data_IF_050436179990
#
_entry.id   IF_050436179990
#
_cell.length_a   1.000
_cell.length_b   1.000
_cell.length_c   1.000
_cell.angle_alpha   90.00
_cell.angle_beta   90.00
_cell.angle_gamma   90.00
#
_symmetry.space_group_name_H-M   'P 1'
#
loop_
_entity.id
_entity.type
_entity.pdbx_description
1 polymer ?
#
# COMPACT_ATOMS: atom_id res chain seq x y z
N UNK A 1 -9.79 26.22 73.62
CA UNK A 1 -10.59 25.46 72.52
C UNK A 1 -9.73 25.73 71.45
N UNK A 2 -8.51 25.36 71.63
CA UNK A 2 -7.84 24.93 70.47
C UNK A 2 -8.17 23.53 69.81
N UNK A 3 -8.44 22.27 71.05
CA UNK A 3 -7.61 20.82 70.39
C UNK A 3 -9.34 20.78 69.59
N UNK A 4 -10.43 20.99 69.94
CA UNK A 4 -11.51 20.87 69.12
C UNK A 4 -11.89 21.19 67.99
N UNK A 5 -11.13 22.50 67.52
CA UNK A 5 -11.40 22.95 66.27
C UNK A 5 -10.29 22.11 64.94
N UNK A 6 -9.24 21.57 65.77
CA UNK A 6 -8.07 20.53 64.97
C UNK A 6 -8.91 19.47 64.59
N UNK A 7 -9.53 18.90 65.38
CA UNK A 7 -10.13 17.39 65.27
C UNK A 7 -11.41 17.35 64.30
N UNK A 8 -11.81 18.39 64.44
CA UNK A 8 -13.36 18.97 63.17
C UNK A 8 -12.44 19.51 62.65
N UNK A 9 -11.11 19.60 61.77
CA UNK A 9 -10.79 20.25 60.54
C UNK A 9 -10.63 18.85 60.31
N UNK A 10 -9.48 18.39 60.85
CA UNK A 10 -9.04 16.75 60.52
C UNK A 10 -10.34 15.67 60.06
N UNK A 11 -11.77 15.39 60.63
CA UNK A 11 -12.69 14.58 60.08
C UNK A 11 -13.27 15.12 59.63
N UNK A 12 -13.24 16.36 58.80
CA UNK A 12 -13.37 17.09 57.89
C UNK A 12 -13.02 16.67 56.68
N UNK A 13 -11.39 16.87 56.50
CA UNK A 13 -10.74 16.32 55.72
C UNK A 13 -10.30 14.93 55.32
N UNK A 14 -10.56 14.41 56.45
CA UNK A 14 -10.55 12.38 55.98
C UNK A 14 -12.31 12.29 55.26
N UNK A 15 -13.32 12.84 55.84
CA UNK A 15 -14.43 12.47 54.94
C UNK A 15 -14.58 13.19 53.34
N UNK A 16 -14.31 14.64 53.46
CA UNK A 16 -14.12 14.85 52.34
C UNK A 16 -12.78 14.09 51.29
N UNK A 17 -11.83 13.31 51.93
CA UNK A 17 -11.00 12.63 51.27
C UNK A 17 -11.64 11.42 50.42
N UNK A 18 -12.55 10.60 51.73
CA UNK A 18 -13.40 9.69 51.73
C UNK A 18 -14.67 9.58 50.39
N UNK A 19 -14.76 10.86 50.50
CA UNK A 19 -15.90 11.37 49.24
C UNK A 19 -15.13 11.22 47.99
N UNK A 20 -14.05 12.01 47.82
CA UNK A 20 -13.68 11.87 46.52
C UNK A 20 -12.94 10.59 46.44
N UNK A 21 -12.99 9.58 47.05
CA UNK A 21 -12.29 8.41 46.87
C UNK A 21 -13.10 7.57 46.41
N UNK A 22 -14.52 7.64 46.87
CA UNK A 22 -15.99 6.98 46.43
C UNK A 22 -16.20 7.77 44.85
N UNK A 23 -16.30 8.75 44.80
CA UNK A 23 -16.49 9.62 43.78
C UNK A 23 -15.09 9.13 42.25
N UNK A 24 -14.39 8.83 42.44
CA UNK A 24 -12.97 8.40 41.88
C UNK A 24 -13.39 7.26 41.34
N UNK A 25 -13.29 6.23 42.51
CA UNK A 25 -14.06 4.76 41.70
C UNK A 25 -15.02 4.88 41.55
N UNK A 26 -16.31 5.50 41.08
CA UNK A 26 -17.82 5.04 40.61
C UNK A 26 -17.60 6.10 39.15
N UNK A 27 -16.61 7.10 38.95
CA UNK A 27 -16.17 7.54 37.97
C UNK A 27 -15.36 6.68 36.96
N UNK A 28 -14.14 5.87 37.79
CA UNK A 28 -13.17 4.89 37.19
C UNK A 28 -14.33 3.97 36.24
N UNK A 29 -15.23 3.69 37.01
CA UNK A 29 -15.97 2.30 36.46
C UNK A 29 -17.37 2.67 35.13
N UNK A 30 -17.41 3.93 34.97
CA UNK A 30 -18.28 4.77 34.15
C UNK A 30 -17.95 5.00 32.41
N UNK A 31 -16.34 5.47 32.68
CA UNK A 31 -15.15 5.83 31.79
C UNK A 31 -14.23 5.05 31.58
N UNK A 32 -14.32 4.31 30.60
CA UNK A 32 -13.15 3.72 30.36
C UNK A 32 -12.29 4.29 29.30
N UNK A 33 -12.13 5.70 29.72
CA UNK A 33 -10.96 6.56 28.94
C UNK A 33 -9.74 6.17 28.60
N UNK A 34 -8.95 5.58 27.39
CA UNK A 34 -7.71 5.47 27.57
C UNK A 34 -6.65 6.03 26.54
N UNK A 35 -6.39 7.07 27.39
CA UNK A 35 -5.19 7.97 26.51
C UNK A 35 -3.59 7.10 26.76
N UNK A 36 -3.17 7.75 25.28
CA UNK A 36 -1.50 6.75 24.66
C UNK A 36 -0.48 8.07 24.97
N UNK A 37 0.03 7.15 25.69
CA UNK A 37 1.20 8.70 26.18
C UNK A 37 2.43 8.25 25.24
N UNK A 38 2.43 7.36 24.81
CA UNK A 38 3.85 6.36 24.25
C UNK A 38 4.08 7.45 22.51
N UNK A 39 5.50 7.56 22.97
CA UNK A 39 5.94 8.82 21.77
C UNK A 39 5.39 8.86 20.07
N UNK A 40 4.76 7.58 19.72
CA UNK A 40 4.36 7.13 18.44
C UNK A 40 3.09 6.43 18.56
N UNK A 41 2.17 6.59 19.66
CA UNK A 41 0.79 6.41 19.98
C UNK A 41 1.19 4.63 19.29
N UNK A 42 1.71 3.96 20.38
CA UNK A 42 1.97 3.06 19.88
C UNK A 42 0.67 1.86 20.12
N UNK A 43 0.28 2.01 21.45
CA UNK A 43 -1.10 1.28 22.17
C UNK A 43 -2.58 2.59 21.15
N UNK A 44 -2.46 3.05 20.36
CA UNK A 44 -3.36 3.19 19.36
C UNK A 44 -2.85 3.06 18.06
N UNK A 45 -4.07 2.90 17.70
CA UNK A 45 -4.86 2.38 15.89
C UNK A 45 -4.40 3.89 14.92
N UNK A 46 -4.23 3.59 14.12
CA UNK A 46 -3.23 4.48 12.74
C UNK A 46 -4.67 5.01 12.53
N UNK A 47 -4.78 6.21 12.08
CA UNK A 47 -6.27 6.83 11.58
C UNK A 47 -6.58 6.14 10.26
N UNK A 48 -5.91 5.52 9.73
CA UNK A 48 -6.15 4.40 8.28
C UNK A 48 -6.73 3.25 9.14
N UNK A 49 -6.10 2.69 9.73
CA UNK A 49 -7.14 1.64 10.76
C UNK A 49 -8.45 1.69 10.94
N UNK A 50 -8.58 2.93 11.83
CA UNK A 50 -9.69 3.73 12.37
C UNK A 50 -10.96 3.41 11.12
N UNK A 51 -10.58 4.41 10.04
CA UNK A 51 -11.10 4.34 8.99
C UNK A 51 -11.77 3.42 8.15
N UNK A 52 -10.94 2.41 8.14
CA UNK A 52 -11.12 1.04 7.57
C UNK A 52 -12.25 -0.18 8.30
N UNK A 53 -11.59 -0.18 9.62
CA UNK A 53 -12.41 -0.68 10.55
C UNK A 53 -14.04 -0.22 10.77
N UNK A 54 -14.15 1.25 10.36
CA UNK A 54 -15.43 1.71 10.54
C UNK A 54 -16.69 1.61 9.07
N UNK A 55 -15.63 1.08 8.13
CA UNK A 55 -16.25 1.18 6.94
C UNK A 55 -16.31 -0.62 6.89
N UNK A 56 -16.46 -1.92 7.65
CA UNK A 56 -16.78 -2.93 7.39
C UNK A 56 -18.42 -2.93 8.20
N UNK A 57 -19.47 -3.11 7.92
CA UNK A 57 -20.75 -2.97 8.37
C UNK A 57 -21.09 -4.82 9.30
N UNK A 58 -21.46 -5.17 10.00
CA UNK A 58 -21.37 -6.33 10.78
C UNK A 58 -20.65 -7.34 11.25
N UNK A 59 -20.85 -8.51 11.86
CA UNK A 59 -19.80 -9.34 12.85
C UNK A 59 -18.35 -9.39 12.31
N UNK A 60 -17.42 -9.60 12.87
CA UNK A 60 -15.92 -9.85 12.26
C UNK A 60 -15.71 -11.03 13.13
N UNK A 61 -15.18 -12.28 12.60
CA UNK A 61 -14.56 -13.44 13.77
C UNK A 61 -13.54 -13.75 13.50
N UNK A 62 -12.71 -13.31 14.46
CA UNK A 62 -11.17 -13.48 14.72
C UNK A 62 -10.60 -14.90 15.46
N UNK A 63 -10.28 -15.86 14.25
CA UNK A 63 -9.88 -17.20 15.18
C UNK A 63 -8.35 -17.17 14.98
N UNK A 64 -7.50 -17.40 16.21
CA UNK A 64 -6.41 -17.49 16.61
C UNK A 64 -5.79 -18.62 16.64
N UNK A 65 -5.40 -19.34 15.74
CA UNK A 65 -4.68 -20.83 15.99
C UNK A 65 -3.53 -20.79 16.76
N UNK A 66 -3.28 -20.95 17.98
CA UNK A 66 -2.36 -20.73 18.75
C UNK A 66 -2.39 -21.88 20.26
N UNK A 67 -1.43 -22.31 20.89
CA UNK A 67 -1.26 -23.52 21.97
C UNK A 67 -1.88 -22.55 23.10
N UNK A 68 -2.21 -23.48 24.09
CA UNK A 68 -2.69 -22.52 25.63
C UNK A 68 -1.27 -22.08 26.26
N UNK A 69 -0.93 -20.85 25.49
CA UNK A 69 0.11 -20.19 26.30
C UNK A 69 0.01 -18.91 26.35
N UNK A 70 -0.49 -19.06 28.01
CA UNK A 70 -1.45 -17.34 28.85
C UNK A 70 -0.72 -15.83 27.56
N UNK A 71 0.45 -16.22 27.52
CA UNK A 71 1.51 -15.15 27.26
C UNK A 71 0.88 -14.29 25.88
N UNK A 72 0.79 -15.40 24.79
CA UNK A 72 0.76 -15.40 23.35
C UNK A 72 -1.16 -14.61 23.74
N UNK A 73 -1.73 -15.51 24.21
CA UNK A 73 -3.45 -15.40 24.09
C UNK A 73 -3.16 -13.49 24.81
N UNK A 74 -3.02 -13.50 26.22
CA UNK A 74 -2.90 -12.24 26.11
C UNK A 74 -2.54 -11.06 25.49
N UNK A 75 -1.45 -11.22 24.57
CA UNK A 75 -0.75 -10.59 23.54
C UNK A 75 -1.91 -10.00 22.66
N UNK A 76 -2.13 -11.09 22.06
CA UNK A 76 -3.93 -11.14 20.69
C UNK A 76 -4.59 -10.61 21.62
N UNK A 77 -5.57 -11.05 22.50
CA UNK A 77 -6.25 -10.19 23.51
C UNK A 77 -6.52 -8.79 23.28
N UNK A 78 -4.73 -8.19 23.63
CA UNK A 78 -4.34 -6.52 23.97
C UNK A 78 -4.75 -6.17 22.39
N UNK A 79 -4.21 -6.89 21.61
CA UNK A 79 -4.05 -6.60 20.14
C UNK A 79 -5.64 -6.09 19.71
N UNK A 80 -6.07 -6.56 19.81
CA UNK A 80 -7.49 -6.94 19.23
C UNK A 80 -8.15 -6.13 20.25
N UNK A 81 -7.98 -5.63 21.42
CA UNK A 81 -8.85 -5.15 21.79
C UNK A 81 -9.26 -3.73 21.41
N UNK A 82 -7.90 -3.36 20.74
CA UNK A 82 -8.04 -1.65 20.30
C UNK A 82 -9.07 -1.91 19.54
N UNK A 83 -9.06 -2.89 18.06
CA UNK A 83 -10.59 -2.73 17.07
C UNK A 83 -11.89 -3.16 18.03
N UNK A 84 -11.46 -4.01 18.80
CA UNK A 84 -12.99 -3.90 19.40
C UNK A 84 -13.79 -2.54 19.89
N UNK A 85 -12.68 -1.95 20.45
CA UNK A 85 -13.16 0.03 21.33
C UNK A 85 -13.79 0.41 19.63
N UNK A 86 -13.67 0.26 18.96
CA UNK A 86 -14.08 1.08 17.35
C UNK A 86 -15.70 0.12 16.72
N UNK A 87 -15.32 -1.20 17.09
CA UNK A 87 -16.29 -1.94 16.57
C UNK A 87 -16.43 -3.40 17.65
N UNK A 88 -17.46 -3.44 18.33
CA UNK A 88 -17.56 -4.16 19.67
C UNK A 88 -18.32 -5.47 18.94
N UNK A 89 -18.56 -5.31 17.20
CA UNK A 89 -18.88 -6.71 16.93
C UNK A 89 -18.10 -7.57 16.08
N UNK A 90 -16.91 -7.62 17.00
CA UNK A 90 -15.65 -8.20 16.83
C UNK A 90 -15.60 -9.06 17.70
N UNK A 91 -15.48 -10.59 17.33
CA UNK A 91 -15.29 -11.95 18.60
C UNK A 91 -14.00 -12.18 17.81
N UNK A 92 -13.32 -12.35 18.93
CA UNK A 92 -12.32 -13.22 19.05
C UNK A 92 -12.50 -14.79 19.50
N UNK A 93 -11.92 -15.43 18.63
CA UNK A 93 -11.61 -16.95 19.07
C UNK A 93 -10.56 -17.98 19.68
N UNK A 94 -10.16 -18.56 20.22
CA UNK A 94 -8.79 -19.30 20.47
C UNK A 94 -9.54 -20.65 19.90
N UNK A 95 -8.11 -21.60 19.44
CA UNK A 95 -8.28 -22.72 19.11
C UNK A 95 -6.92 -23.31 19.19
N UNK A 96 -6.60 -24.20 19.94
CA UNK A 96 -5.52 -24.71 20.34
C UNK A 96 -5.52 -25.52 19.13
N UNK A 97 -4.25 -25.62 18.41
CA UNK A 97 -3.62 -26.78 17.18
C UNK A 97 -3.75 -28.15 17.79
N UNK A 98 -2.76 -27.93 18.77
CA UNK A 98 -2.40 -29.80 19.44
C UNK A 98 -3.86 -30.23 19.66
N UNK A 99 -4.40 -29.66 20.76
CA UNK A 99 -5.74 -30.53 20.63
C UNK A 99 -6.81 -30.69 19.90
N UNK A 100 -6.59 -30.25 19.15
CA UNK A 100 -7.88 -29.93 17.73
C UNK A 100 -7.35 -30.48 16.10
N UNK A 101 -5.89 -31.66 16.38
CA UNK A 101 -5.55 -31.48 14.72
C UNK A 101 -6.31 -31.49 13.68
N UNK A 102 -7.65 -32.50 13.78
CA UNK A 102 -8.68 -32.89 12.78
C UNK A 102 -9.04 -31.54 12.34
N UNK A 103 -9.51 -30.54 13.22
CA UNK A 103 -9.82 -29.41 12.38
C UNK A 103 -9.05 -28.22 11.93
N UNK A 104 -7.82 -28.29 12.17
CA UNK A 104 -6.42 -27.60 12.05
C UNK A 104 -6.20 -28.33 9.99
N UNK A 105 -6.12 -29.56 10.55
CA UNK A 105 -5.66 -30.56 8.95
C UNK A 105 -6.51 -30.00 8.36
N UNK A 106 -8.43 -29.66 8.30
CA UNK A 106 -9.21 -29.61 7.30
C UNK A 106 -9.01 -28.54 7.13
N UNK A 107 -8.70 -27.18 7.57
CA UNK A 107 -8.18 -25.68 7.24
C UNK A 107 -6.95 -25.43 6.81
N UNK A 108 -6.07 -26.38 6.49
CA UNK A 108 -4.69 -26.21 5.81
C UNK A 108 -4.11 -25.79 6.79
N UNK A 109 -4.24 -25.70 7.99
CA UNK A 109 -3.39 -24.72 8.50
C UNK A 109 -1.78 -25.22 9.08
N UNK A 110 -0.81 -24.44 8.63
CA UNK A 110 0.37 -25.19 8.31
C UNK A 110 1.14 -24.33 9.57
N UNK A 111 1.07 -23.62 10.15
CA UNK A 111 2.54 -22.93 11.34
C UNK A 111 0.75 -22.81 13.17
N UNK A 112 1.69 -22.64 13.55
CA UNK A 112 1.45 -22.35 15.34
C UNK A 112 1.42 -20.64 14.90
N UNK A 113 0.43 -20.34 15.53
CA UNK A 113 0.65 -18.38 15.74
C UNK A 113 -0.71 -17.72 14.16
N UNK A 114 -1.23 -18.62 13.31
CA UNK A 114 -1.26 -17.76 12.34
C UNK A 114 -2.94 -18.00 12.53
N UNK A 115 -3.54 -16.63 12.41
CA UNK A 115 -4.97 -15.86 12.63
C UNK A 115 -5.56 -15.60 11.66
N UNK A 116 -7.20 -16.04 11.50
CA UNK A 116 -8.31 -16.09 10.59
C UNK A 116 -9.02 -15.28 10.84
N UNK A 117 -9.43 -14.59 9.89
CA UNK A 117 -10.16 -13.42 9.97
C UNK A 117 -11.42 -13.72 9.21
N UNK A 118 -12.69 -13.98 9.28
CA UNK A 118 -13.83 -14.26 8.23
C UNK A 118 -14.64 -13.27 8.66
N UNK A 119 -15.47 -12.91 7.34
CA UNK A 119 -16.63 -11.71 7.78
C UNK A 119 -17.40 -11.95 6.27
N UNK A 120 -18.83 -11.73 6.08
CA UNK A 120 -19.80 -12.34 5.11
C UNK A 120 -19.12 -13.14 4.31
N UNK A 121 -18.68 -15.00 4.54
CA UNK A 121 -18.06 -15.93 3.92
C UNK A 121 -17.09 -15.68 3.63
N UNK A 122 -16.48 -14.55 3.27
CA UNK A 122 -14.77 -14.44 3.17
C UNK A 122 -13.86 -14.88 4.08
N UNK A 123 -12.64 -15.80 4.35
CA UNK A 123 -11.89 -15.78 5.09
C UNK A 123 -10.38 -15.11 4.43
N UNK A 124 -10.12 -14.61 5.39
CA UNK A 124 -8.59 -13.73 4.89
C UNK A 124 -7.72 -14.36 6.05
N UNK A 125 -6.03 -14.71 5.90
CA UNK A 125 -5.39 -15.35 6.92
C UNK A 125 -4.12 -14.65 6.84
N UNK A 126 -3.43 -14.33 8.15
CA UNK A 126 -2.63 -13.85 8.64
C UNK A 126 -1.01 -14.59 9.32
N UNK A 127 0.03 -14.30 8.54
CA UNK A 127 0.39 -15.37 9.25
C UNK A 127 1.48 -14.62 10.88
N UNK A 128 1.36 -13.32 10.71
CA UNK A 128 2.49 -12.64 11.83
C UNK A 128 1.13 -11.27 12.15
N UNK A 129 0.88 -10.99 13.64
CA UNK A 129 0.09 -9.99 14.07
C UNK A 129 0.78 -8.59 14.65
N UNK A 130 0.39 -8.09 13.06
CA UNK A 130 0.66 -6.64 13.12
C UNK A 130 -0.21 -6.15 12.80
N UNK A 131 -0.02 -4.31 12.92
CA UNK A 131 -1.64 -3.59 12.32
C UNK A 131 -1.34 -3.55 10.86
N UNK A 132 -0.37 -3.65 10.37
CA UNK A 132 -0.49 -3.12 8.73
C UNK A 132 -1.17 -4.69 7.96
N UNK A 133 -0.80 -6.17 8.58
CA UNK A 133 -1.32 -7.29 8.00
C UNK A 133 -2.77 -7.45 8.56
N UNK A 134 -3.02 -7.22 9.76
CA UNK A 134 -4.61 -7.19 9.93
C UNK A 134 -4.90 -6.30 9.36
N UNK A 135 -5.05 -4.65 9.48
CA UNK A 135 -5.99 -3.79 8.99
C UNK A 135 -5.81 -3.96 7.55
N UNK A 136 -5.26 -4.80 6.43
CA UNK A 136 -4.87 -4.75 5.09
C UNK A 136 -6.18 -6.18 4.62
N UNK A 137 -5.87 -7.35 5.95
CA UNK A 137 -6.63 -7.83 5.78
C UNK A 137 -8.07 -7.47 5.96
N UNK A 138 -8.40 -7.19 7.12
CA UNK A 138 -9.36 -5.85 6.49
C UNK A 138 -10.23 -5.24 5.76
N UNK A 139 -9.38 -4.87 5.00
CA UNK A 139 -9.54 -4.40 3.67
C UNK A 139 -10.00 -4.78 2.68
N UNK A 140 -9.17 -6.39 2.51
CA UNK A 140 -9.85 -6.88 1.33
C UNK A 140 -11.26 -7.93 2.16
N UNK A 141 -11.23 -8.00 2.97
CA UNK A 141 -12.59 -8.62 3.82
C UNK A 141 -13.60 -7.65 3.46
N UNK A 142 -13.53 -6.39 3.62
CA UNK A 142 -14.42 -5.16 3.05
C UNK A 142 -15.07 -5.12 2.17
N UNK A 143 -13.91 -5.29 0.93
CA UNK A 143 -14.35 -5.39 -0.04
C UNK A 143 -15.90 -5.66 -0.42
N UNK A 144 -16.84 -4.74 -1.06
CA UNK A 144 -18.07 -5.86 -1.38
C UNK A 144 -18.12 -6.17 -2.91
N UNK A 145 -17.16 -5.83 -3.79
CA UNK A 145 -17.18 -5.97 -4.84
C UNK A 145 -15.70 -7.36 -5.33
N UNK A 146 -15.59 -7.88 -5.80
CA UNK A 146 -14.54 -8.72 -6.67
C UNK A 146 -13.91 -7.43 -7.63
N UNK A 147 -13.25 -6.42 -8.07
CA UNK A 147 -12.70 -5.30 -8.98
C UNK A 147 -12.01 -6.55 -9.86
N UNK A 148 -12.50 -6.07 -11.46
CA UNK A 148 -12.34 -7.05 -12.06
C UNK A 148 -11.05 -5.97 -12.80
N UNK A 149 -10.15 -6.80 -13.27
CA UNK A 149 -9.23 -6.55 -14.56
C UNK A 149 -9.22 -7.50 -15.71
N UNK A 150 -9.75 -6.33 -17.00
CA UNK A 150 -9.73 -7.12 -18.19
C UNK A 150 -8.62 -6.78 -18.99
N UNK A 151 -8.40 -7.61 -19.47
CA UNK A 151 -7.46 -7.71 -20.55
C UNK A 151 -8.29 -7.88 -22.18
N UNK A 152 -7.85 -6.67 -23.03
CA UNK A 152 -8.83 -6.67 -24.15
C UNK A 152 -7.78 -8.21 -25.26
N UNK A 153 -8.73 -8.45 -25.79
CA UNK A 153 -7.95 -9.64 -26.74
C UNK A 153 -8.57 -9.81 -28.13
N UNK A 154 -7.94 -10.53 -29.09
CA UNK A 154 -9.20 -10.73 -30.50
C UNK A 154 -8.41 -10.24 -31.44
N UNK A 155 -7.04 -9.40 -31.37
CA UNK A 155 -6.49 -8.79 -32.11
C UNK A 155 -5.20 -9.16 -32.08
N UNK A 156 -4.46 -10.18 -31.66
CA UNK A 156 -3.41 -11.21 -31.22
C UNK A 156 -2.70 -10.18 -29.99
N UNK A 157 -3.34 -9.35 -28.71
CA UNK A 157 -2.48 -8.86 -27.97
C UNK A 157 -2.15 -9.89 -27.25
N UNK A 158 -1.07 -9.57 -25.95
CA UNK A 158 -0.66 -10.50 -25.11
C UNK A 158 -1.42 -10.49 -24.30
N UNK A 159 -1.93 -12.14 -23.76
CA UNK A 159 -2.79 -12.41 -23.45
C UNK A 159 -2.82 -12.72 -21.51
N UNK A 160 -3.67 -11.76 -20.92
CA UNK A 160 -3.41 -12.01 -19.34
C UNK A 160 -3.35 -13.23 -18.14
N UNK A 161 -3.68 -14.22 -19.14
CA UNK A 161 -4.08 -15.46 -18.83
C UNK A 161 -3.16 -16.50 -19.51
N UNK A 162 -2.49 -15.77 -20.37
CA UNK A 162 -1.85 -17.07 -21.55
C UNK A 162 -0.52 -17.54 -21.28
N UNK A 163 0.47 -18.35 -21.20
CA UNK A 163 1.32 -18.94 -20.37
C UNK A 163 2.89 -18.38 -21.90
N UNK A 164 2.76 -18.26 -23.18
CA UNK A 164 2.96 -17.93 -23.71
C UNK A 164 4.37 -17.06 -23.42
N UNK A 165 5.75 -16.76 -23.81
CA UNK A 165 7.24 -15.54 -23.58
C UNK A 165 6.60 -14.39 -23.43
N UNK A 166 5.71 -14.08 -24.10
CA UNK A 166 5.57 -12.79 -24.55
C UNK A 166 4.06 -12.57 -23.84
N UNK A 167 3.57 -13.46 -23.46
CA UNK A 167 2.03 -12.77 -22.97
C UNK A 167 2.52 -12.33 -21.63
N UNK A 168 1.11 -11.97 -20.68
CA UNK A 168 1.25 -11.68 -19.71
C UNK A 168 1.10 -12.03 -18.11
N UNK A 169 0.72 -13.52 -18.59
CA UNK A 169 -0.22 -14.49 -17.88
C UNK A 169 0.18 -14.50 -16.12
N UNK A 170 1.77 -14.54 -16.14
CA UNK A 170 2.34 -13.72 -14.74
C UNK A 170 2.16 -13.27 -13.95
N UNK A 171 2.03 -12.32 -15.02
CA UNK A 171 1.69 -10.29 -14.15
C UNK A 171 -0.14 -11.00 -13.85
N UNK A 172 -0.65 -11.36 -14.55
CA UNK A 172 -2.31 -11.73 -14.57
C UNK A 172 -2.30 -12.84 -13.08
N UNK A 173 -1.41 -13.45 -12.97
CA UNK A 173 -1.55 -14.29 -11.64
C UNK A 173 -0.89 -13.38 -10.16
N UNK A 174 -0.21 -12.47 -10.71
CA UNK A 174 0.27 -11.74 -9.66
C UNK A 174 -0.66 -10.75 -9.20
N UNK A 175 -1.33 -10.30 -9.97
CA UNK A 175 -2.62 -9.10 -9.86
C UNK A 175 -3.61 -10.26 -8.91
N UNK A 176 -3.86 -11.86 -9.37
CA UNK A 176 -4.96 -12.33 -8.67
C UNK A 176 -4.49 -12.45 -7.26
N UNK A 177 -2.83 -12.95 -6.93
CA UNK A 177 -2.68 -13.07 -5.24
C UNK A 177 -2.98 -11.32 -4.87
N UNK A 178 -2.84 -10.27 -5.51
CA UNK A 178 -3.50 -9.35 -4.98
C UNK A 178 -4.75 -8.94 -4.68
N UNK A 179 -5.62 -10.17 -4.81
CA UNK A 179 -7.03 -10.00 -5.01
C UNK A 179 -8.19 -9.89 -6.07
N UNK A 180 -7.98 -9.55 -6.88
CA UNK A 180 -8.31 -8.58 -8.50
C UNK A 180 -9.18 -10.21 -8.82
N UNK A 181 -10.13 -9.75 -9.52
CA UNK A 181 -10.32 -11.14 -10.85
C UNK A 181 -9.43 -10.97 -11.78
N UNK A 182 -8.95 -11.30 -12.81
CA UNK A 182 -8.31 -11.52 -14.18
C UNK A 182 -9.27 -11.94 -14.77
N UNK A 183 -9.39 -11.12 -16.23
CA UNK A 183 -10.76 -11.81 -17.05
C UNK A 183 -10.25 -11.36 -18.52
N UNK A 184 -10.18 -11.91 -19.95
CA UNK A 184 -10.09 -11.49 -20.87
C UNK A 184 -11.11 -11.03 -21.67
N UNK A 185 -11.60 -10.02 -22.30
CA UNK A 185 -12.64 -9.41 -23.08
C UNK A 185 -12.23 -9.25 -24.72
N UNK A 186 -13.01 -10.20 -25.37
CA UNK A 186 -13.49 -9.45 -26.59
C UNK A 186 -14.25 -8.96 -27.34
N UNK A 187 -13.83 -7.71 -27.46
CA UNK A 187 -15.04 -7.02 -27.54
C UNK A 187 -15.83 -7.00 -29.05
N UNK A 188 -15.35 -8.06 -29.72
CA UNK A 188 -16.23 -8.26 -31.00
C UNK A 188 -17.90 -9.30 -30.29
N UNK A 189 -17.33 -10.19 -29.64
CA UNK A 189 -18.49 -10.77 -28.71
C UNK A 189 -18.75 -10.35 -27.60
N UNK A 190 -18.41 -9.21 -26.72
CA UNK A 190 -18.78 -8.42 -25.53
C UNK A 190 -18.59 -7.15 -25.73
N UNK A 191 -19.74 -6.10 -26.00
CA UNK A 191 -19.40 -5.20 -26.55
C UNK A 191 -19.07 -4.53 -25.65
N UNK A 192 -19.12 -4.28 -24.18
CA UNK A 192 -19.23 -3.23 -22.83
C UNK A 192 -18.33 -4.20 -22.31
N UNK A 193 -17.35 -3.79 -21.14
CA UNK A 193 -16.56 -4.41 -20.11
C UNK A 193 -17.36 -4.90 -19.25
N UNK A 194 -17.68 -5.78 -18.01
CA UNK A 194 -18.68 -5.65 -16.98
C UNK A 194 -18.93 -4.63 -15.94
N UNK A 195 -19.86 -4.63 -15.49
CA UNK A 195 -19.86 -2.90 -14.90
C UNK A 195 -18.70 -3.13 -13.47
N UNK A 196 -18.43 -4.19 -12.93
CA UNK A 196 -17.46 -4.06 -12.24
C UNK A 196 -15.99 -3.89 -12.35
N UNK A 197 -15.80 -4.48 -13.82
CA UNK A 197 -14.50 -3.73 -14.43
C UNK A 197 -13.78 -2.74 -13.72
N UNK A 198 -12.74 -2.41 -13.00
CA UNK A 198 -12.33 -1.24 -12.77
C UNK A 198 -10.67 -0.94 -13.09
N UNK A 199 -10.31 -1.85 -14.13
CA UNK A 199 -9.12 -1.49 -14.79
C UNK A 199 -9.59 -2.67 -16.56
N UNK A 200 -9.26 -1.81 -17.44
CA UNK A 200 -9.56 -2.15 -19.15
C UNK A 200 -7.60 -1.77 -19.17
N UNK A 201 -6.72 -3.31 -19.45
CA UNK A 201 -5.78 -3.44 -20.20
C UNK A 201 -5.94 -3.44 -21.72
N UNK A 202 -4.93 -2.65 -22.40
CA UNK A 202 -4.73 -2.96 -23.49
C UNK A 202 -3.16 -3.54 -23.92
N UNK A 203 -3.01 -4.36 -24.24
CA UNK A 203 -1.93 -4.79 -24.00
C UNK A 203 -0.99 -4.89 -25.35
N UNK A 204 -0.88 -3.87 -26.42
CA UNK A 204 -0.50 -3.92 -27.84
C UNK A 204 -1.06 -4.83 -28.62
N UNK A 205 -2.10 -4.67 -29.06
CA UNK A 205 -2.91 -4.94 -30.27
C UNK A 205 -1.61 -5.45 -31.78
N UNK A 206 -1.74 -6.42 -31.94
CA UNK A 206 -1.28 -6.86 -33.09
C UNK A 206 -1.82 -6.42 -34.74
N UNK A 207 -3.09 -6.60 -34.51
CA UNK A 207 -3.88 -6.22 -35.29
C UNK A 207 -4.90 -4.87 -35.58
N UNK A 208 -5.31 -4.43 -36.50
CA UNK A 208 -6.09 -3.17 -36.22
C UNK A 208 -7.39 -3.59 -35.83
N UNK A 209 -7.89 -3.16 -35.08
CA UNK A 209 -9.36 -3.36 -34.34
C UNK A 209 -10.12 -2.60 -35.22
N UNK A 210 -11.60 -2.95 -35.51
CA UNK A 210 -12.71 -3.09 -35.98
C UNK A 210 -13.11 -1.26 -35.66
N UNK A 211 -13.41 -0.25 -36.60
CA UNK A 211 -14.04 1.02 -36.15
C UNK A 211 -15.53 0.80 -34.91
N UNK A 212 -16.36 -0.06 -34.99
CA UNK A 212 -16.69 -0.32 -33.42
C UNK A 212 -16.51 -0.86 -32.55
N UNK A 213 -15.09 -1.30 -32.30
CA UNK A 213 -14.31 -1.72 -31.07
C UNK A 213 -13.64 -0.65 -30.62
N UNK A 214 -13.27 0.39 -31.49
CA UNK A 214 -12.75 1.77 -31.02
C UNK A 214 -13.67 2.44 -30.60
N UNK A 215 -14.77 2.65 -31.21
CA UNK A 215 -15.86 3.33 -30.81
C UNK A 215 -16.44 2.89 -29.26
N UNK A 216 -16.46 1.52 -29.59
CA UNK A 216 -16.47 1.28 -27.86
C UNK A 216 -15.54 1.72 -26.79
N UNK A 217 -13.99 1.20 -26.53
CA UNK A 217 -13.37 1.94 -26.00
C UNK A 217 -13.35 3.25 -26.35
N UNK A 218 -14.13 4.49 -27.24
CA UNK A 218 -14.12 5.89 -26.86
C UNK A 218 -14.94 5.89 -25.89
N UNK A 219 -16.55 5.23 -26.00
CA UNK A 219 -16.72 5.29 -25.27
C UNK A 219 -17.12 5.07 -23.62
N UNK A 220 -16.22 3.99 -23.38
CA UNK A 220 -15.77 3.00 -22.07
C UNK A 220 -14.95 4.56 -20.95
N UNK A 221 -13.49 5.11 -21.74
CA UNK A 221 -13.16 5.86 -21.57
C UNK A 221 -13.88 7.60 -21.47
N UNK A 222 -14.93 7.38 -22.20
CA UNK A 222 -15.65 8.76 -22.25
C UNK A 222 -16.30 9.19 -20.72
N UNK A 223 -17.12 7.72 -20.43
CA UNK A 223 -17.66 7.35 -19.13
C UNK A 223 -16.90 7.33 -17.75
N UNK A 224 -15.78 7.53 -18.10
CA UNK A 224 -15.01 7.52 -16.68
C UNK A 224 -14.11 6.15 -17.20
N UNK A 225 -13.94 5.38 -17.29
CA UNK A 225 -13.25 3.66 -17.58
C UNK A 225 -11.80 4.09 -17.49
N UNK A 226 -11.13 3.37 -16.63
CA UNK A 226 -9.85 3.25 -16.14
C UNK A 226 -8.88 2.51 -17.03
N UNK A 227 -7.45 2.82 -17.86
CA UNK A 227 -7.38 2.09 -18.77
C UNK A 227 -5.60 2.25 -18.60
N UNK A 228 -4.84 1.09 -19.10
CA UNK A 228 -3.98 0.78 -19.09
C UNK A 228 -3.08 0.61 -20.36
N UNK A 229 -2.66 1.52 -21.01
CA UNK A 229 -2.87 1.18 -22.72
C UNK A 229 -1.02 0.94 -22.76
N UNK A 230 -0.36 -0.47 -22.81
CA UNK A 230 0.96 -0.62 -23.19
C UNK A 230 1.01 -0.64 -25.16
N UNK A 231 1.93 -0.31 -25.18
CA UNK A 231 2.32 -0.11 -26.92
C UNK A 231 3.72 -0.54 -27.52
N UNK A 232 4.32 -0.76 -28.85
CA UNK A 232 5.33 -1.52 -29.38
C UNK A 232 6.10 -0.13 -29.96
N UNK A 233 6.97 -0.01 -30.15
CA UNK A 233 7.55 0.70 -30.87
C UNK A 233 7.42 -0.15 -32.40
N UNK A 234 7.20 1.60 -33.54
CA UNK A 234 6.71 1.20 -35.02
C UNK A 234 4.99 0.68 -34.77
N UNK A 235 4.66 0.22 -33.94
CA UNK A 235 3.37 0.00 -33.94
C UNK A 235 2.18 1.20 -34.46
N UNK A 236 1.99 0.99 -35.70
CA UNK A 236 0.90 1.97 -36.17
C UNK A 236 -0.53 1.55 -35.41
N UNK A 237 -0.91 0.84 -35.48
CA UNK A 237 -2.05 0.41 -34.56
C UNK A 237 -2.17 0.50 -32.90
N UNK A 238 -1.01 0.81 -32.01
CA UNK A 238 -0.94 1.17 -30.88
C UNK A 238 -1.21 2.81 -31.15
N UNK A 239 0.10 3.65 -31.87
CA UNK A 239 0.06 4.69 -32.00
C UNK A 239 -1.11 5.49 -32.15
N UNK A 240 -2.28 4.74 -33.05
CA UNK A 240 -3.20 4.83 -33.75
C UNK A 240 -4.41 4.87 -32.41
N UNK A 241 -4.26 3.79 -31.79
CA UNK A 241 -5.50 4.00 -30.63
C UNK A 241 -4.87 4.83 -29.44
N UNK A 242 -4.01 4.68 -28.96
CA UNK A 242 -3.34 5.45 -27.84
C UNK A 242 -3.76 7.09 -28.47
N UNK A 243 -3.87 7.59 -29.28
CA UNK A 243 -3.78 9.03 -29.70
C UNK A 243 -5.21 9.16 -29.85
N UNK A 244 -6.20 8.25 -30.46
CA UNK A 244 -7.34 8.40 -30.77
C UNK A 244 -7.95 8.40 -29.05
N UNK A 245 -7.63 7.71 -28.17
CA UNK A 245 -8.08 7.46 -26.66
C UNK A 245 -7.47 8.73 -25.97
N UNK A 246 -6.04 9.42 -25.82
CA UNK A 246 -5.63 10.13 -25.09
C UNK A 246 -5.27 11.31 -25.44
N UNK A 247 -4.72 11.53 -26.90
CA UNK A 247 -3.75 12.63 -27.64
C UNK A 247 -2.17 12.47 -27.55
N UNK A 248 -1.79 11.30 -27.01
CA UNK A 248 -0.65 10.93 -26.62
C UNK A 248 -0.21 10.37 -28.24
N UNK A 249 1.25 10.99 -28.26
CA UNK A 249 1.76 10.61 -29.77
C UNK A 249 3.29 9.69 -29.44
N UNK A 250 3.52 8.67 -30.30
CA UNK A 250 4.98 7.53 -30.21
C UNK A 250 5.54 8.45 -30.71
N UNK A 251 6.92 8.71 -30.28
CA UNK A 251 8.14 9.13 -31.18
C UNK A 251 8.33 8.23 -32.08
N UNK A 252 8.37 8.41 -33.33
CA UNK A 252 9.10 7.00 -34.50
C UNK A 252 10.62 6.59 -33.76
N UNK A 253 10.86 4.95 -33.74
CA UNK A 253 11.60 4.35 -33.29
C UNK A 253 12.00 3.76 -32.03
N UNK A 254 12.89 3.18 -31.72
CA UNK A 254 12.91 2.38 -30.15
C UNK A 254 13.85 3.14 -29.45
N UNK A 255 13.98 3.17 -28.15
CA UNK A 255 14.69 3.87 -27.25
C UNK A 255 16.12 3.20 -27.33
N UNK A 256 17.33 3.55 -27.41
CA UNK A 256 18.18 3.15 -27.36
C UNK A 256 18.72 4.12 -26.19
N UNK A 257 19.54 3.22 -24.91
CA UNK A 257 20.13 3.61 -23.77
C UNK A 257 21.17 3.19 -23.57
N UNK A 258 22.31 4.24 -23.85
CA UNK A 258 23.43 3.94 -23.14
C UNK A 258 24.21 3.22 -22.39
N UNK A 259 23.42 3.49 -21.19
CA UNK A 259 23.60 3.84 -19.41
C UNK A 259 23.83 1.87 -19.36
N UNK A 260 23.03 1.24 -20.14
CA UNK A 260 23.15 -0.58 -20.21
C UNK A 260 24.10 -1.06 -20.25
N UNK A 261 25.47 -0.54 -20.93
CA UNK A 261 26.88 -0.95 -20.93
C UNK A 261 27.45 -1.30 -19.40
N UNK A 262 26.85 0.07 -18.47
CA UNK A 262 27.77 0.39 -17.01
C UNK A 262 27.24 -0.78 -16.19
N UNK A 263 25.39 -1.40 -16.57
CA UNK A 263 25.05 -2.45 -15.67
C UNK A 263 25.42 -3.87 -16.43
N UNK A 264 26.08 -3.98 -17.78
CA UNK A 264 26.79 -5.63 -18.22
C UNK A 264 25.40 -5.64 -18.94
N UNK A 265 24.81 -4.95 -19.38
CA UNK A 265 23.60 -5.34 -20.30
C UNK A 265 24.02 -5.35 -21.95
N UNK A 266 24.10 -6.26 -22.83
CA UNK A 266 25.05 -6.04 -24.01
C UNK A 266 23.40 -5.87 -24.80
N UNK A 267 22.29 -5.50 -24.82
CA UNK A 267 21.32 -4.95 -25.40
C UNK A 267 20.94 -3.86 -25.38
N UNK A 268 21.29 -2.94 -26.47
CA UNK A 268 21.21 -1.39 -26.02
C UNK A 268 19.77 -1.12 -26.22
N UNK A 269 19.13 -1.65 -26.67
CA UNK A 269 17.09 -1.55 -27.03
C UNK A 269 16.61 -1.60 -25.51
N UNK A 270 17.60 -1.84 -24.40
CA UNK A 270 17.17 -1.98 -23.25
C UNK A 270 16.90 -0.49 -22.37
N UNK A 271 15.41 -0.06 -22.22
CA UNK A 271 15.86 1.27 -21.50
C UNK A 271 15.65 1.30 -19.91
N UNK A 272 16.17 2.38 -19.23
CA UNK A 272 16.26 2.24 -17.73
C UNK A 272 15.82 3.58 -17.10
N UNK A 273 14.88 2.89 -16.36
CA UNK A 273 14.51 3.40 -15.37
C UNK A 273 14.33 3.71 -14.05
N UNK A 274 15.40 4.24 -13.45
CA UNK A 274 15.76 4.21 -11.87
C UNK A 274 15.37 5.28 -11.27
N UNK A 275 14.54 6.07 -11.69
CA UNK A 275 13.89 7.53 -11.03
C UNK A 275 12.90 7.73 -11.14
N UNK A 276 11.97 7.96 -10.44
CA UNK A 276 10.14 8.20 -10.35
C UNK A 276 9.87 9.36 -9.67
N UNK A 277 9.23 10.11 -10.60
CA UNK A 277 8.87 11.44 -9.48
C UNK A 277 7.90 11.58 -8.23
N UNK A 278 7.41 12.66 -7.64
CA UNK A 278 6.32 11.98 -6.46
C UNK A 278 5.22 12.59 -7.21
N UNK A 279 4.72 11.17 -7.15
CA UNK A 279 3.27 10.98 -7.86
C UNK A 279 2.64 9.71 -6.69
N UNK A 280 1.39 9.97 -6.64
CA UNK A 280 0.96 8.60 -5.96
C UNK A 280 1.06 7.38 -6.54
N UNK A 281 1.02 7.22 -7.80
CA UNK A 281 1.46 5.87 -8.02
C UNK A 281 2.85 5.44 -7.98
N UNK A 282 4.18 6.21 -8.02
CA UNK A 282 5.11 5.62 -7.53
C UNK A 282 6.10 6.60 -6.59
N UNK A 283 5.03 6.86 -5.87
CA UNK A 283 5.76 7.73 -4.03
C UNK A 283 6.35 7.08 -3.21
N UNK A 284 6.31 5.61 -3.05
CA UNK A 284 6.82 4.03 -2.42
C UNK A 284 7.63 3.29 -3.12
N UNK A 285 7.72 3.54 -4.37
CA UNK A 285 8.56 2.86 -5.17
C UNK A 285 10.07 3.45 -5.99
N UNK A 286 10.81 2.39 -5.40
CA UNK A 286 12.48 3.16 -5.82
C UNK A 286 13.45 1.88 -6.45
N UNK A 287 12.38 0.88 -7.14
CA UNK A 287 13.20 -0.12 -7.85
C UNK A 287 13.68 0.79 -9.37
N UNK A 288 14.95 -0.03 -9.56
CA UNK A 288 15.60 -0.14 -11.11
C UNK A 288 13.74 -0.86 -11.75
N UNK A 289 13.62 -0.48 -12.90
CA UNK A 289 12.99 -0.90 -14.14
C UNK A 289 13.58 -1.13 -15.44
N UNK A 290 13.09 -2.36 -16.12
CA UNK A 290 13.79 -2.41 -17.61
C UNK A 290 12.65 -2.50 -18.74
N UNK A 291 12.72 -1.38 -19.71
CA UNK A 291 11.96 -1.65 -20.25
C UNK A 291 12.59 -2.20 -21.99
N UNK A 292 12.33 -3.76 -22.24
CA UNK A 292 13.15 -4.15 -23.76
C UNK A 292 11.92 -3.18 -24.73
N UNK A 293 13.17 -3.00 -25.87
CA UNK A 293 12.45 -2.38 -27.18
C UNK A 293 11.39 -1.01 -26.81
N UNK A 294 11.62 -0.15 -25.79
CA UNK A 294 10.45 0.64 -25.94
C UNK A 294 10.46 1.76 -26.59
N UNK A 295 8.88 2.02 -26.63
CA UNK A 295 8.92 3.74 -27.87
C UNK A 295 9.34 5.02 -26.53
N UNK A 296 9.52 5.96 -27.41
CA UNK A 296 9.26 7.46 -26.55
C UNK A 296 8.20 8.32 -27.20
N UNK A 297 7.22 8.85 -26.37
CA UNK A 297 6.05 9.16 -25.73
C UNK A 297 6.51 10.50 -26.25
N UNK A 298 5.70 11.56 -26.98
CA UNK A 298 5.71 12.92 -27.29
C UNK A 298 3.92 13.26 -27.04
N UNK A 299 4.10 14.28 -25.86
CA UNK A 299 2.68 14.70 -25.18
C UNK A 299 2.74 15.90 -25.99
N UNK A 300 1.44 16.10 -26.00
CA UNK A 300 0.80 16.95 -26.67
C UNK A 300 0.93 18.58 -26.20
N UNK A 301 0.95 19.62 -26.27
CA UNK A 301 0.55 20.98 -26.06
C UNK A 301 -0.27 21.25 -25.02
N UNK A 302 -1.73 21.09 -25.63
CA UNK A 302 -2.45 21.59 -25.23
C UNK A 302 -3.67 19.63 -24.91
N UNK A 303 -4.10 19.62 -23.63
CA UNK A 303 -4.94 18.33 -23.72
C UNK A 303 -6.20 18.52 -22.89
N UNK A 304 -7.15 17.89 -22.78
CA UNK A 304 -8.04 17.78 -21.54
C UNK A 304 -7.58 17.19 -20.54
N UNK A 305 -6.49 15.96 -20.33
CA UNK A 305 -5.78 15.77 -19.08
C UNK A 305 -5.22 16.28 -18.23
N UNK A 306 -4.53 16.21 -17.24
CA UNK A 306 -3.68 16.61 -16.32
C UNK A 306 -3.09 15.46 -16.33
N UNK A 307 -1.52 15.36 -17.36
CA UNK A 307 -0.51 14.28 -17.68
C UNK A 307 0.56 14.49 -16.93
N UNK A 308 1.47 13.78 -15.93
CA UNK A 308 2.20 13.96 -15.38
C UNK A 308 3.47 12.86 -15.81
N UNK A 309 4.28 13.17 -16.73
CA UNK A 309 5.31 12.01 -17.02
C UNK A 309 5.76 11.05 -16.29
N UNK A 310 5.57 9.49 -16.13
CA UNK A 310 5.98 8.76 -14.78
C UNK A 310 7.22 8.05 -15.10
N UNK A 311 7.56 7.65 -16.57
CA UNK A 311 8.97 6.79 -16.65
C UNK A 311 9.60 7.32 -17.25
N UNK A 312 10.38 7.86 -17.25
CA UNK A 312 11.79 8.50 -18.09
C UNK A 312 13.07 7.64 -18.15
N UNK A 313 13.71 7.69 -19.62
CA UNK A 313 15.17 7.27 -19.42
C UNK A 313 16.14 8.07 -18.23
N UNK A 314 17.46 7.61 -18.80
CA UNK A 314 18.96 8.56 -18.27
C UNK A 314 19.17 9.14 -19.71
N UNK A 315 20.27 10.29 -19.42
CA UNK A 315 20.38 10.97 -20.55
C UNK A 315 20.89 10.49 -21.55
N UNK A 316 21.87 9.32 -21.54
CA UNK A 316 22.51 9.08 -22.65
C UNK A 316 21.43 7.91 -23.51
N UNK A 317 20.42 8.49 -23.99
CA UNK A 317 19.36 7.43 -24.71
C UNK A 317 18.99 8.58 -25.91
N UNK A 318 18.29 8.14 -26.64
CA UNK A 318 17.78 8.43 -27.62
C UNK A 318 16.86 7.80 -28.58
N UNK A 319 15.43 8.12 -28.97
CA UNK A 319 14.93 7.29 -30.16
C UNK A 319 15.60 6.75 -31.67
N UNK A 320 16.39 5.47 -31.22
CA UNK A 320 17.25 5.03 -32.73
C UNK A 320 15.65 4.73 -33.60
N UNK A 321 16.37 5.63 -34.74
CA UNK A 321 14.94 5.38 -35.87
C UNK A 321 15.88 4.37 -37.03
N UNK A 322 17.63 3.71 -36.72
CA UNK A 322 17.98 2.77 -37.84
C UNK A 322 18.33 1.47 -37.23
N UNK A 323 19.07 0.73 -38.30
CA UNK A 323 19.42 -0.63 -37.61
C UNK A 323 20.20 -0.54 -35.96
N UNK A 324 19.29 -1.10 -35.24
CA UNK A 324 19.43 -1.90 -33.64
C UNK A 324 20.83 -2.86 -33.39
N UNK A 325 21.27 -2.48 -34.38
CA UNK A 325 22.54 -3.87 -34.49
C UNK A 325 24.06 -2.79 -35.15
N UNK A 326 25.34 -3.18 -34.60
CA UNK A 326 26.81 -2.75 -34.51
C UNK A 326 27.08 -1.34 -33.67
N UNK A 327 27.49 -0.53 -34.84
CA UNK A 327 27.93 0.49 -33.43
C UNK A 327 26.72 1.61 -33.77
N UNK A 328 25.69 1.96 -32.34
CA UNK A 328 24.98 2.49 -32.67
C UNK A 328 25.08 4.36 -31.86
N UNK A 329 24.62 4.86 -32.86
CA UNK A 329 25.18 6.32 -32.73
C UNK A 329 24.10 7.08 -32.94
N UNK A 330 23.27 8.21 -32.10
CA UNK A 330 22.58 9.30 -32.78
C UNK A 330 22.65 10.01 -33.60
N UNK A 331 21.53 9.95 -34.39
CA UNK A 331 21.64 10.50 -35.58
C UNK A 331 20.31 12.05 -35.72
N UNK A 332 20.90 13.17 -34.96
CA UNK A 332 19.96 14.33 -34.92
C UNK A 332 19.28 14.32 -36.30
N UNK A 333 19.95 14.16 -37.49
CA UNK A 333 19.32 14.68 -39.23
C UNK A 333 18.25 13.91 -39.21
N UNK A 334 18.22 12.44 -39.00
CA UNK A 334 17.27 11.49 -38.72
C UNK A 334 15.80 11.59 -37.74
N UNK A 335 16.00 12.65 -37.46
CA UNK A 335 15.10 13.32 -36.44
C UNK A 335 14.66 12.41 -35.01
N UNK A 336 16.06 12.19 -34.43
CA UNK A 336 16.45 11.54 -33.10
C UNK A 336 16.37 12.55 -32.18
N UNK A 337 15.74 12.49 -30.64
CA UNK A 337 15.73 12.87 -29.68
C UNK A 337 16.88 12.43 -28.81
N UNK A 338 17.55 13.24 -28.09
CA UNK A 338 18.43 12.97 -27.23
C UNK A 338 17.63 12.74 -25.90
N UNK A 339 17.83 11.45 -25.03
CA UNK A 339 17.41 11.81 -23.43
C UNK A 339 17.73 12.79 -22.63
N UNK A 340 16.38 12.94 -21.39
CA UNK A 340 15.81 11.96 -20.65
C UNK A 340 14.37 11.64 -21.77
N UNK A 341 14.39 11.20 -22.42
CA UNK A 341 13.15 10.64 -23.50
C UNK A 341 11.88 10.12 -22.25
N UNK A 342 10.62 10.93 -22.32
CA UNK A 342 9.62 10.04 -21.55
C UNK A 342 8.37 8.75 -22.25
N UNK A 343 8.82 7.06 -21.67
CA UNK A 343 8.32 5.97 -22.13
C UNK A 343 6.95 5.40 -21.22
N UNK A 344 6.61 6.60 -20.25
CA UNK A 344 5.07 6.39 -19.72
C UNK A 344 4.74 7.36 -19.23
N UNK A 345 3.26 7.76 -19.26
CA UNK A 345 2.62 8.55 -18.69
C UNK A 345 1.47 8.31 -17.90
N UNK A 346 1.05 8.86 -16.79
CA UNK A 346 -0.04 9.20 -16.19
C UNK A 346 -0.93 10.22 -16.42
N UNK A 347 -2.45 9.49 -16.85
CA UNK A 347 -3.24 10.95 -17.30
C UNK A 347 -4.28 10.86 -16.03
N UNK A 348 -4.79 11.98 -15.75
CA UNK A 348 -6.19 11.63 -15.02
C UNK A 348 -7.18 13.41 -15.20
N UNK A 349 -8.08 12.70 -14.81
CA UNK A 349 -9.15 13.99 -15.51
C UNK A 349 -10.57 13.36 -14.53
N UNK A 350 -11.72 14.72 -13.89
CA UNK A 350 -12.93 14.60 -13.73
C UNK A 350 -13.62 14.16 -13.99
N UNK A 351 -14.41 13.03 -13.82
CA UNK A 351 -15.71 12.29 -14.60
C UNK A 351 -16.61 12.08 -14.20
N UNK A 352 -17.76 13.06 -13.52
CA UNK A 352 -18.94 12.55 -12.83
C UNK A 352 -18.49 12.46 -11.19
N UNK A 353 -18.03 13.59 -11.02
CA UNK A 353 -17.15 13.69 -9.02
C UNK A 353 -15.72 12.84 -9.29
N UNK A 354 -15.54 11.47 -9.61
CA UNK A 354 -14.54 10.49 -9.48
C UNK A 354 -13.42 10.98 -10.52
N UNK A 355 -12.21 10.63 -9.93
CA UNK A 355 -11.08 10.79 -10.72
C UNK A 355 -10.85 9.78 -11.78
N UNK A 356 -10.84 9.47 -12.81
CA UNK A 356 -10.33 8.66 -14.14
C UNK A 356 -8.89 9.10 -14.02
N UNK A 357 -8.50 7.77 -14.38
CA UNK A 357 -6.58 7.23 -14.36
C UNK A 357 -6.67 6.50 -15.86
N UNK A 358 -6.01 6.66 -16.37
CA UNK A 358 -5.20 6.67 -17.52
C UNK A 358 -3.42 6.41 -17.08
N UNK A 359 -3.39 5.49 -18.11
CA UNK A 359 -1.72 4.91 -17.82
C UNK A 359 -1.46 4.45 -19.82
N UNK A 360 -0.13 5.30 -19.85
CA UNK A 360 0.13 4.69 -21.03
C UNK A 360 1.91 4.95 -21.08
N UNK A 361 2.40 3.41 -21.50
CA UNK A 361 3.72 2.64 -21.30
C UNK A 361 4.34 2.75 -23.21
N UNK A 362 5.22 3.03 -23.48
CA UNK A 362 5.88 2.52 -25.19
C UNK A 362 6.29 1.53 -24.72
N UNK A 363 6.00 0.21 -23.91
CA UNK A 363 6.85 -0.92 -23.85
C UNK A 363 5.45 -2.24 -23.53
N UNK A 364 5.32 -2.67 -23.97
CA UNK A 364 4.23 -3.67 -23.70
C UNK A 364 4.88 -4.88 -23.16
N UNK A 365 6.50 -5.17 -23.03
CA UNK A 365 7.35 -6.61 -22.71
C UNK A 365 7.62 -6.35 -21.77
N UNK A 366 7.84 -5.58 -20.99
CA UNK A 366 8.05 -5.34 -19.52
C UNK A 366 7.33 -5.86 -18.54
N UNK A 367 5.90 -6.26 -18.65
CA UNK A 367 5.31 -7.04 -18.00
C UNK A 367 4.50 -8.41 -18.53
N UNK A 368 5.98 -8.70 -19.74
CA UNK A 368 5.37 -10.34 -20.03
C UNK A 368 6.66 -10.90 -19.28
N UNK A 369 5.90 -12.67 -19.40
CA UNK A 369 6.79 -13.34 -18.88
C UNK A 369 8.04 -13.33 -19.06
N UNK A 370 8.47 -12.66 -20.03
CA UNK A 370 10.38 -12.93 -19.84
C UNK A 370 10.33 -12.24 -19.16
N UNK A 371 10.60 -11.18 -18.82
CA UNK A 371 10.73 -10.10 -18.55
C UNK A 371 9.96 -8.95 -17.05
N UNK A 372 9.01 -9.99 -16.66
CA UNK A 372 8.49 -9.17 -15.54
C UNK A 372 9.47 -9.61 -14.21
N UNK A 373 9.95 -10.63 -13.79
CA UNK A 373 11.16 -10.79 -13.32
C UNK A 373 11.82 -10.24 -13.18
N UNK A 374 12.33 -9.10 -14.15
CA UNK A 374 13.62 -8.05 -14.63
C UNK A 374 13.57 -7.21 -13.27
N UNK A 375 14.80 -6.83 -12.39
CA UNK A 375 14.27 -5.76 -11.64
C UNK A 375 13.14 -5.56 -10.96
N UNK A 376 12.62 -4.19 -10.48
CA UNK A 376 11.28 -3.76 -10.18
C UNK A 376 10.30 -3.93 -11.05
N UNK A 377 10.18 -4.58 -12.24
CA UNK A 377 9.02 -4.44 -12.99
C UNK A 377 7.64 -5.10 -13.07
N UNK A 378 7.60 -6.30 -12.20
CA UNK A 378 6.42 -7.00 -11.58
C UNK A 378 6.04 -5.75 -10.54
N UNK A 379 6.84 -5.25 -9.34
CA UNK A 379 6.49 -4.56 -8.20
C UNK A 379 6.12 -3.19 -9.08
N UNK A 380 6.32 -2.19 -10.11
CA UNK A 380 5.92 -1.28 -10.78
C UNK A 380 4.72 -1.91 -11.59
N UNK A 381 4.43 -2.88 -12.17
CA UNK A 381 2.94 -3.05 -12.59
C UNK A 381 1.98 -3.32 -11.69
N UNK A 382 1.92 -4.10 -10.38
CA UNK A 382 1.53 -4.21 -9.34
C UNK A 382 0.99 -2.61 -8.55
N UNK A 383 2.53 -1.91 -8.39
CA UNK A 383 1.46 -0.54 -8.14
C UNK A 383 1.40 0.58 -8.90
N UNK A 384 0.94 0.34 -10.35
CA UNK A 384 0.46 1.16 -11.19
C UNK A 384 -1.03 0.29 -11.55
N UNK A 385 -1.34 -0.68 -11.47
CA UNK A 385 -2.37 -1.64 -11.49
C UNK A 385 -3.29 -1.11 -9.97
N UNK A 386 -2.85 -0.87 -8.97
CA UNK A 386 -3.25 -0.47 -7.71
C UNK A 386 -3.61 1.23 -7.59
N UNK A 387 -3.00 2.07 -8.34
CA UNK A 387 -3.67 3.40 -8.73
C UNK A 387 -4.52 3.55 -9.60
N UNK A 388 -4.19 2.63 -10.47
CA UNK A 388 -5.14 2.78 -12.04
C UNK A 388 -6.53 2.28 -10.99
N UNK A 389 -7.17 1.19 -10.55
CA UNK A 389 -8.13 0.72 -9.97
C UNK A 389 -8.58 1.37 -8.80
N UNK A 390 -8.03 2.76 -8.44
CA UNK A 390 -8.19 3.57 -7.51
C UNK A 390 -7.89 3.04 -5.78
N UNK A 391 -7.24 1.97 -5.31
CA UNK A 391 -6.99 1.43 -4.11
C UNK A 391 -5.68 1.91 -4.33
N UNK A 392 -4.78 2.98 -4.47
CA UNK A 392 -4.23 4.06 -3.70
C UNK A 392 -4.28 4.89 -2.38
N UNK A 393 -5.49 4.55 -2.01
CA UNK A 393 -6.77 4.93 -1.05
C UNK A 393 -6.11 3.90 0.14
N UNK A 394 -5.61 2.55 -0.50
CA UNK A 394 -5.64 1.53 0.90
C UNK A 394 -4.30 1.56 0.94
N UNK A 395 -3.17 2.24 0.78
CA UNK A 395 -1.61 2.08 0.95
C UNK A 395 -1.21 3.27 1.89
N UNK A 396 -1.27 3.57 2.68
CA UNK A 396 -1.17 4.28 3.87
C UNK A 396 -0.80 4.04 5.83
N UNK A 397 -0.77 2.82 5.56
CA UNK A 397 -0.60 2.49 7.55
C UNK A 397 0.76 2.50 7.52
N UNK A 398 1.37 3.43 8.26
CA UNK A 398 2.56 3.52 8.53
C UNK A 398 2.71 2.36 9.55
N UNK A 399 3.74 1.69 9.30
CA UNK A 399 4.64 0.61 10.51
C UNK A 399 4.98 1.55 11.47
N UNK A 400 4.41 1.77 12.47
CA UNK A 400 4.36 1.92 13.64
C UNK A 400 5.79 1.39 14.62
N UNK A 401 7.00 1.60 14.27
CA UNK A 401 8.20 0.96 14.71
C UNK A 401 8.59 1.16 16.34
N UNK A 402 8.26 0.85 17.00
CA UNK A 402 9.08 0.98 18.78
C UNK A 402 10.40 1.74 18.47
N UNK A 403 10.40 2.92 18.74
CA UNK A 403 12.02 3.28 18.47
C UNK A 403 12.81 3.38 19.78
N UNK A 404 11.84 2.30 20.96
CA UNK A 404 12.75 2.51 22.60
C UNK A 404 12.72 1.48 22.59
N UNK A 405 13.05 0.27 22.22
CA UNK A 405 13.35 -1.32 22.40
C UNK A 405 15.12 -1.66 23.02
N UNK A 406 15.98 -0.07 22.70
CA UNK A 406 17.03 0.01 23.56
C UNK A 406 17.42 1.15 23.99
N UNK A 407 17.39 0.99 25.70
CA UNK A 407 17.97 2.48 26.63
C UNK A 407 19.39 2.86 26.88
N UNK A 408 19.65 3.41 25.76
CA UNK A 408 21.14 3.46 25.73
C UNK A 408 21.62 4.90 26.86
N UNK A 409 22.07 4.97 27.98
CA UNK A 409 22.01 5.55 28.88
C UNK A 409 23.53 6.02 28.68
N UNK A 410 23.83 7.17 28.50
CA UNK A 410 25.35 7.90 28.80
C UNK A 410 25.82 7.16 30.20
N UNK A 411 27.06 6.85 30.16
CA UNK A 411 27.90 6.44 31.86
C UNK A 411 27.27 7.89 32.80
N UNK A 412 27.43 8.74 32.54
CA UNK A 412 27.22 9.99 33.12
C UNK A 412 25.51 10.31 33.41
N UNK A 413 24.66 9.95 32.64
CA UNK A 413 23.08 9.50 33.17
C UNK A 413 22.77 8.96 33.90
N UNK A 414 23.88 7.39 34.05
CA UNK A 414 23.40 6.23 35.02
C UNK A 414 23.71 6.64 36.22
N UNK A 415 25.31 7.80 36.21
CA UNK A 415 25.75 8.54 37.39
C UNK A 415 24.68 9.22 38.26
N UNK A 416 24.22 10.14 37.45
CA UNK A 416 23.26 11.34 37.88
C UNK A 416 22.14 10.41 38.07
N UNK A 417 21.40 8.99 37.72
CA UNK A 417 20.27 8.27 38.26
C UNK A 417 20.47 7.51 39.04
N UNK A 418 21.53 7.59 39.54
CA UNK A 418 21.97 6.69 40.39
C UNK A 418 22.51 7.22 41.61
N UNK A 419 23.05 8.20 41.69
CA UNK A 419 23.68 9.12 42.87
C UNK A 419 22.23 9.99 43.53
N UNK A 420 21.51 10.55 42.52
CA UNK A 420 20.48 11.11 42.73
C UNK A 420 19.36 10.30 43.55
N UNK A 421 19.00 9.18 42.96
CA UNK A 421 18.45 8.42 43.52
C UNK A 421 18.66 7.68 44.83
N UNK A 422 19.64 7.31 44.95
CA UNK A 422 20.08 6.77 46.39
C UNK A 422 20.64 7.35 47.48
N UNK A 423 21.31 8.58 46.60
CA UNK A 423 21.50 9.46 47.79
C UNK A 423 20.96 10.55 48.24
N UNK A 424 20.72 11.80 46.84
CA UNK A 424 20.23 12.86 47.15
C UNK A 424 18.55 12.75 47.55
N UNK A 425 17.79 11.93 46.96
CA UNK A 425 16.60 12.07 47.47
C UNK A 425 16.31 11.36 48.84
N UNK A 426 16.87 10.27 49.36
CA UNK A 426 16.85 10.07 50.75
C UNK A 426 17.59 11.26 51.72
N UNK A 427 18.75 11.96 51.07
CA UNK A 427 19.03 13.19 52.10
C UNK A 427 17.74 14.13 51.98
N UNK A 428 17.24 14.76 50.93
CA UNK A 428 16.37 15.37 50.90
C UNK A 428 14.89 15.17 51.71
N UNK A 429 14.51 13.88 51.69
CA UNK A 429 13.49 13.32 52.54
C UNK A 429 14.11 12.98 53.85
N UNK A 430 15.21 13.77 54.31
CA UNK A 430 15.39 13.46 55.99
C UNK A 430 15.80 14.86 56.59
N UNK A 431 16.07 15.19 54.92
CA UNK A 431 15.80 17.16 55.58
C UNK A 431 15.05 17.97 55.56
N UNK A 432 13.88 17.39 55.11
CA UNK A 432 12.23 18.20 54.87
C UNK A 432 11.70 17.15 55.89
N UNK A 433 11.93 16.09 56.56
CA UNK A 433 11.68 15.30 58.02
C UNK A 433 11.85 16.00 59.10
N UNK A 434 13.31 16.26 59.09
CA UNK A 434 14.33 17.00 60.02
C UNK A 434 13.51 18.27 59.66
N UNK A 435 13.02 19.45 59.05
CA UNK A 435 12.86 20.82 59.06
C UNK A 435 11.40 20.53 59.46
N UNK A 436 10.49 20.00 59.04
CA UNK A 436 9.51 19.63 59.23
C UNK A 436 9.33 19.66 61.19
N UNK A 437 9.47 18.63 62.02
CA UNK A 437 10.07 18.19 63.13
C UNK A 437 10.63 19.28 63.85
N UNK A 438 11.70 20.38 63.40
CA UNK A 438 12.41 21.39 64.05
C UNK A 438 11.45 22.50 63.96
N UNK A 439 10.43 22.78 62.86
CA UNK A 439 9.29 23.82 62.94
C UNK A 439 8.49 23.46 63.78
N UNK A 440 7.79 22.48 64.12
CA UNK A 440 6.81 21.71 64.88
C UNK A 440 7.12 21.68 66.50
N UNK A 441 8.82 21.89 66.92
CA UNK A 441 8.94 22.32 68.00
C UNK A 441 9.17 23.66 68.47
N UNK A 442 9.45 24.20 67.40
CA UNK A 442 9.51 25.68 67.85
C UNK A 442 7.66 26.70 67.67
N UNK A 443 7.16 26.03 67.09
CA UNK A 443 5.64 26.51 66.77
C UNK A 443 4.96 25.89 68.28
#
# INVERSE_FOLDING_TARGET
>A
MGWLRIGLNDLLFYLMMLVILVMLAWLSGRYDNQWDWTHQGSNSLSPVSIDIVQRIPGPLTVTAYVPETAKIREQLTRFIARYQHLKPDIELAFIDPLRHPDQTRRQGISLSGEVVLNYNEREERIQQLDEEQFTNALLRLSQTHTRWIAGLTGHGERDLLGQANHDLGDFGNALKQQGYQVINIDLATTPTPPDNTALLIIPSPQRPLLEVEIARLRAYAAEGGNLLLLSEPESRIGDSLMRQLTGIKQLPGTIVDANVKELGIDNPAIALVPRYPDHKATRAFNLLTLFPQAAALAIPEQSMWSIVPLLKTLDKSWNETGALQGEIERDPLAGEEAGPLTLGVALTRQVDGDQQRIMVIGDGDFLSNSFLSNAGNQDLGLTLSRWLVGDDKLVGIPVKQASDRELHLSNLAIGVIGIGTLIVAPLLLLLFGGLMVWRRNRA
#
